data_IF_686126775622
#
_entry.id   IF_686126775622
#
_cell.length_a   1.000
_cell.length_b   1.000
_cell.length_c   1.000
_cell.angle_alpha   90.00
_cell.angle_beta   90.00
_cell.angle_gamma   90.00
#
_symmetry.space_group_name_H-M   'P 1'
#
loop_
_entity.id
_entity.type
_entity.pdbx_description
1 polymer ?
#
# COMPACT_ATOMS: atom_id res chain seq x y z
N UNK A 1 -4.00 -6.66 -13.35
CA UNK A 1 -4.53 -7.48 -11.71
C UNK A 1 -4.14 -6.62 -10.91
N UNK A 2 -4.45 -6.48 -9.86
CA UNK A 2 -3.74 -5.84 -8.79
C UNK A 2 -2.19 -6.60 -8.53
N UNK A 3 -1.76 -6.20 -8.53
CA UNK A 3 0.17 -6.26 -7.84
C UNK A 3 -0.08 -7.83 -8.40
N UNK A 4 -0.22 -7.80 -9.69
CA UNK A 4 0.30 -9.45 -10.45
C UNK A 4 -0.83 -10.54 -9.75
N UNK A 5 -1.95 -9.96 -9.51
CA UNK A 5 -3.07 -11.37 -9.23
C UNK A 5 -2.93 -11.39 -7.84
N UNK A 6 -2.28 -10.90 -7.10
CA UNK A 6 -2.24 -11.13 -5.93
C UNK A 6 -3.44 -9.77 -5.17
N UNK A 7 -4.30 -10.35 -4.60
CA UNK A 7 -4.92 -9.26 -3.53
C UNK A 7 -4.96 -9.03 -2.49
N UNK A 8 -4.12 -7.36 -2.77
CA UNK A 8 -3.86 -6.54 -1.81
C UNK A 8 -4.38 -5.36 -1.75
N UNK A 9 -4.44 -5.08 -0.45
CA UNK A 9 -5.00 -3.99 -0.04
C UNK A 9 -4.49 -2.86 0.03
N UNK A 10 -4.40 -2.23 -0.95
CA UNK A 10 -3.57 -0.64 -1.14
C UNK A 10 -3.92 0.42 -0.29
N UNK A 11 -4.94 0.25 0.72
CA UNK A 11 -5.10 1.13 1.32
C UNK A 11 -5.20 0.91 2.71
N UNK A 12 -4.30 -0.13 2.92
CA UNK A 12 -3.46 -0.63 4.60
C UNK A 12 -2.30 -1.45 4.41
N UNK A 13 -1.85 -1.64 3.01
CA UNK A 13 -0.99 -2.80 2.78
C UNK A 13 0.37 -1.14 2.95
N UNK A 14 0.85 -1.93 3.82
CA UNK A 14 2.27 -1.42 4.23
C UNK A 14 3.28 -1.56 3.28
N UNK A 15 3.40 -2.38 2.79
CA UNK A 15 4.18 -2.54 1.50
C UNK A 15 3.38 -2.41 0.09
N UNK A 16 2.08 -1.83 -0.03
CA UNK A 16 1.69 -1.57 -1.25
C UNK A 16 0.53 -0.86 -1.06
N UNK A 17 1.02 0.73 -0.75
CA UNK A 17 0.35 1.71 0.02
C UNK A 17 0.08 2.61 -1.57
N UNK A 18 -1.06 2.39 -1.84
CA UNK A 18 -1.33 3.47 -3.12
C UNK A 18 -1.32 2.83 -4.47
N UNK A 19 -0.35 2.09 -4.17
CA UNK A 19 -0.21 1.39 -5.61
C UNK A 19 0.69 0.10 -5.46
N UNK A 20 1.24 -0.81 -6.50
CA UNK A 20 1.75 -2.11 -6.20
C UNK A 20 3.38 -1.70 -5.51
N UNK A 21 3.85 -2.36 -4.87
CA UNK A 21 5.37 -2.13 -3.56
C UNK A 21 5.60 -0.91 -3.66
N UNK A 22 4.57 0.16 -3.31
CA UNK A 22 4.94 1.23 -2.54
C UNK A 22 4.74 1.18 -1.47
N UNK A 23 6.28 1.26 -0.78
CA UNK A 23 6.29 0.99 0.56
C UNK A 23 6.57 2.16 1.93
N UNK A 24 5.48 2.33 2.27
CA UNK A 24 5.91 3.87 3.04
C UNK A 24 7.09 3.84 4.19
N UNK A 25 7.65 5.10 4.26
CA UNK A 25 9.10 4.70 5.03
C UNK A 25 8.94 5.24 5.86
N UNK A 26 8.54 4.52 7.27
CA UNK A 26 8.25 4.76 8.58
C UNK A 26 6.67 5.43 9.11
N UNK A 27 6.07 5.37 8.04
CA UNK A 27 4.76 6.33 7.56
C UNK A 27 3.61 5.36 7.62
N UNK A 28 2.73 5.03 8.69
CA UNK A 28 1.34 4.20 8.01
C UNK A 28 1.04 4.18 6.60
N UNK A 29 0.05 3.01 6.23
CA UNK A 29 -0.78 3.62 5.33
C UNK A 29 -1.94 3.48 5.73
N UNK A 30 -2.38 4.49 5.17
CA UNK A 30 -3.70 4.73 5.83
C UNK A 30 -4.64 5.67 4.45
N UNK A 31 -5.41 4.97 4.41
CA UNK A 31 -6.01 5.29 2.66
C UNK A 31 -5.54 5.14 1.40
N UNK A 32 -4.87 4.73 1.61
CA UNK A 32 -3.31 4.39 0.45
C UNK A 32 -2.58 6.07 0.14
N UNK A 33 -2.32 6.13 1.49
CA UNK A 33 -1.64 7.37 1.64
C UNK A 33 -0.64 7.03 3.02
N UNK A 34 0.33 7.21 2.40
CA UNK A 34 1.43 7.15 3.61
C UNK A 34 1.66 8.49 4.31
N UNK A 35 1.03 8.50 5.55
CA UNK A 35 0.66 9.00 6.65
C UNK A 35 0.84 8.62 8.14
N UNK A 36 1.15 9.47 9.20
CA UNK A 36 0.78 9.55 10.81
C UNK A 36 1.00 10.92 11.03
#
# INVERSE_FOLDING_TARGET
>A
DECDGACVNLNNDEQNCGDCGVVCQGEQCQGGICGG
#
